data_IF_444864436770
#
_entry.id   IF_444864436770
#
_cell.length_a   1.000
_cell.length_b   1.000
_cell.length_c   1.000
_cell.angle_alpha   90.00
_cell.angle_beta   90.00
_cell.angle_gamma   90.00
#
_symmetry.space_group_name_H-M   'P 1'
#
loop_
_entity.id
_entity.type
_entity.pdbx_description
1 polymer ?
#
# COMPACT_ATOMS: atom_id res chain seq x y z
N UNK A 1 13.31 1.62 11.50
CA UNK A 1 13.34 0.74 12.81
C UNK A 1 11.59 0.30 12.71
N UNK A 2 11.82 -1.07 12.49
CA UNK A 2 10.27 -1.61 12.49
C UNK A 2 9.86 -2.03 14.09
N UNK A 3 8.84 -1.59 14.60
CA UNK A 3 7.96 -2.00 15.72
C UNK A 3 7.44 -3.23 15.70
N UNK A 4 7.55 -4.06 16.20
CA UNK A 4 6.42 -5.03 16.26
C UNK A 4 6.19 -5.29 18.10
N UNK A 5 4.47 -4.67 18.07
CA UNK A 5 3.72 -5.11 19.14
C UNK A 5 2.90 -6.09 18.98
N UNK A 6 3.03 -7.28 20.04
CA UNK A 6 2.38 -8.37 20.18
C UNK A 6 1.82 -8.72 18.16
N UNK A 7 3.21 -9.03 17.66
CA UNK A 7 3.16 -9.07 16.13
C UNK A 7 2.39 -8.29 15.07
N UNK A 8 2.12 -6.84 15.65
CA UNK A 8 1.85 -5.91 15.00
C UNK A 8 2.93 -5.35 14.24
N UNK A 9 3.18 -5.47 12.81
CA UNK A 9 4.08 -4.90 12.34
C UNK A 9 4.08 -3.23 11.26
N UNK A 10 4.09 -2.16 11.83
CA UNK A 10 3.71 -1.23 11.81
C UNK A 10 5.21 -0.12 11.26
N UNK A 11 5.39 0.28 9.98
CA UNK A 11 6.66 1.05 9.35
C UNK A 11 6.16 2.31 8.77
N UNK A 12 6.46 3.98 9.06
CA UNK A 12 6.09 4.99 8.43
C UNK A 12 7.12 4.78 6.90
N UNK A 13 6.50 4.52 5.79
CA UNK A 13 6.83 4.84 4.34
C UNK A 13 6.85 6.05 3.90
N UNK A 14 8.37 6.85 3.06
CA UNK A 14 7.57 7.85 2.13
C UNK A 14 8.19 7.27 0.70
N UNK A 15 7.15 7.49 0.02
CA UNK A 15 8.03 7.52 -1.45
C UNK A 15 7.96 8.99 -1.58
N UNK A 16 9.30 8.94 -2.52
CA UNK A 16 9.54 10.08 -3.74
C UNK A 16 8.16 10.23 -4.84
N UNK A 17 8.41 11.69 -5.31
CA UNK A 17 7.70 11.83 -6.69
C UNK A 17 7.85 10.71 -7.49
N UNK A 18 6.37 9.65 -7.68
CA UNK A 18 6.23 9.08 -9.36
C UNK A 18 7.19 7.76 -8.65
N UNK A 19 7.15 7.24 -7.42
CA UNK A 19 7.79 6.11 -6.28
C UNK A 19 6.92 5.85 -6.00
N UNK A 20 6.65 4.48 -6.47
CA UNK A 20 5.71 2.98 -5.86
C UNK A 20 6.07 1.64 -5.76
N UNK A 21 5.58 0.96 -5.48
CA UNK A 21 5.87 -0.54 -4.95
C UNK A 21 5.10 -0.97 -6.28
N UNK A 22 5.79 -2.45 -6.50
CA UNK A 22 5.22 -3.67 -7.08
C UNK A 22 3.74 -3.83 -6.62
N UNK A 23 3.09 -4.25 -7.89
CA UNK A 23 1.79 -5.05 -7.52
C UNK A 23 2.18 -6.42 -6.05
N UNK A 24 1.37 -6.59 -5.32
CA UNK A 24 1.61 -7.22 -4.16
C UNK A 24 0.62 -7.89 -3.55
N UNK A 25 0.28 -8.91 -2.83
CA UNK A 25 -0.85 -9.43 -2.57
C UNK A 25 -0.21 -9.79 -1.00
N UNK A 26 -0.96 -9.79 0.20
CA UNK A 26 -0.97 -9.81 1.54
C UNK A 26 -1.83 -11.45 1.92
N UNK A 27 -0.72 -12.42 2.12
CA UNK A 27 -1.84 -13.24 2.55
C UNK A 27 -2.32 -13.89 3.98
N UNK A 28 -3.31 -14.69 4.49
CA UNK A 28 -3.51 -14.75 5.55
C UNK A 28 -3.88 -16.02 5.54
N UNK A 29 -4.60 -17.01 6.38
CA UNK A 29 -5.40 -18.25 6.58
C UNK A 29 -6.35 -17.87 7.55
N UNK A 30 -6.05 -16.90 8.39
CA UNK A 30 -7.06 -16.13 9.74
C UNK A 30 -7.17 -15.03 10.01
N UNK A 31 -7.49 -13.83 9.65
CA UNK A 31 -7.26 -12.67 9.88
C UNK A 31 -6.17 -12.16 8.79
N UNK A 32 -4.94 -11.48 8.83
CA UNK A 32 -4.00 -10.80 8.22
C UNK A 32 -4.52 -9.63 6.94
N UNK A 33 -4.03 -8.95 6.36
CA UNK A 33 -3.99 -7.86 5.46
C UNK A 33 -3.04 -6.68 5.91
N UNK A 34 -3.76 -5.53 5.43
CA UNK A 34 -2.57 -4.45 6.11
C UNK A 34 -3.53 -3.03 5.99
N UNK A 35 -3.47 -2.19 6.54
CA UNK A 35 -3.83 -0.96 6.81
C UNK A 35 -3.08 0.25 6.13
N UNK A 36 -3.44 1.47 5.38
CA UNK A 36 -2.48 2.27 5.17
C UNK A 36 -3.40 3.51 6.17
N UNK A 37 -2.40 4.19 6.67
CA UNK A 37 -2.96 5.74 7.58
C UNK A 37 -1.74 6.63 6.55
N UNK A 38 -2.34 7.64 5.88
CA UNK A 38 -1.72 8.88 5.31
C UNK A 38 -1.48 9.73 5.74
N UNK A 39 -0.24 9.76 5.86
CA UNK A 39 0.30 10.68 6.98
C UNK A 39 0.47 12.37 6.31
N UNK A 40 0.67 12.40 5.13
CA UNK A 40 1.42 13.80 3.88
C UNK A 40 1.27 13.31 2.67
N UNK A 41 1.70 14.35 1.53
CA UNK A 41 1.43 14.11 0.50
C UNK A 41 0.33 14.17 -0.15
N UNK A 42 0.06 13.65 -1.57
CA UNK A 42 -0.29 12.66 -2.12
C UNK A 42 -0.30 11.40 -2.98
N UNK A 43 -1.20 10.71 -2.97
CA UNK A 43 -0.39 9.29 -3.60
C UNK A 43 -1.73 8.51 -3.90
N UNK A 44 -1.19 7.18 -4.57
CA UNK A 44 -2.68 6.31 -5.48
C UNK A 44 -2.37 4.85 -4.32
N UNK A 45 -3.64 4.76 -4.70
CA UNK A 45 -3.81 2.80 -4.14
C UNK A 45 -4.80 2.29 -5.07
N UNK A 46 -4.61 1.36 -5.49
CA UNK A 46 -5.38 0.23 -6.64
C UNK A 46 -5.60 -0.96 -6.71
N UNK A 47 -6.71 -1.45 -6.16
CA UNK A 47 -6.49 -2.96 -6.62
C UNK A 47 -6.71 -3.54 -8.25
N UNK A 48 -6.26 -4.46 -8.21
CA UNK A 48 -6.21 -4.90 -9.70
C UNK A 48 -7.44 -4.93 -10.07
N UNK A 49 -7.56 -4.22 -11.55
CA UNK A 49 -8.71 -4.50 -12.57
C UNK A 49 -9.94 -3.07 -11.40
N UNK A 50 -9.45 -2.47 -10.67
CA UNK A 50 -10.24 -1.56 -10.29
C UNK A 50 -9.66 -0.03 -10.65
N UNK A 51 -10.35 1.03 -10.04
CA UNK A 51 -9.79 2.40 -10.40
C UNK A 51 -8.69 2.75 -9.22
N UNK A 52 -8.09 3.57 -9.79
CA UNK A 52 -7.35 4.10 -9.15
C UNK A 52 -7.72 5.13 -7.92
N UNK A 53 -7.43 5.04 -6.79
CA UNK A 53 -7.79 5.88 -6.18
C UNK A 53 -6.88 6.89 -5.26
N UNK A 54 -7.56 8.21 -5.37
CA UNK A 54 -6.27 9.77 -5.08
C UNK A 54 -6.01 9.39 -3.27
N UNK A 55 -5.16 9.51 -2.86
CA UNK A 55 -4.63 9.39 -1.22
C UNK A 55 -4.01 10.74 -0.99
N UNK A 56 -4.62 11.18 0.24
CA UNK A 56 -4.09 12.19 1.00
C UNK A 56 -4.05 12.10 2.51
N UNK A 57 -3.41 13.35 3.26
CA UNK A 57 -3.16 13.22 4.73
C UNK A 57 -4.66 13.07 5.16
N UNK A 58 -4.72 11.81 6.59
CA UNK A 58 -6.16 11.46 6.96
C UNK A 58 -6.86 10.64 6.50
N UNK A 59 -6.47 10.41 5.29
CA UNK A 59 -7.15 8.93 4.24
C UNK A 59 -6.78 7.57 5.12
N UNK A 60 -7.80 6.78 4.99
CA UNK A 60 -7.57 5.19 5.66
C UNK A 60 -7.83 4.03 4.70
N UNK A 61 -6.57 3.50 4.33
CA UNK A 61 -7.28 2.24 3.18
C UNK A 61 -6.77 0.97 4.45
N UNK A 62 -7.94 0.25 4.21
CA UNK A 62 -8.14 -1.04 4.90
C UNK A 62 -8.41 -2.09 3.11
N UNK A 63 -6.79 -3.20 3.13
CA UNK A 63 -6.72 -3.87 2.48
C UNK A 63 -6.79 -5.22 2.64
N UNK A 64 -7.96 -6.07 2.46
CA UNK A 64 -8.18 -7.40 2.92
C UNK A 64 -6.88 -8.10 2.36
N UNK A 65 -7.17 -9.29 3.05
CA UNK A 65 -6.41 -10.56 2.31
C UNK A 65 -6.61 -10.89 1.04
N UNK A 66 -5.57 -11.17 0.03
CA UNK A 66 -5.66 -11.81 -1.15
C UNK A 66 -6.19 -10.47 -2.17
N UNK A 67 -6.25 -9.62 -1.64
CA UNK A 67 -6.13 -8.56 -2.69
C UNK A 67 -4.74 -8.31 -3.29
N UNK A 68 -4.56 -8.48 -4.79
CA UNK A 68 -3.69 -7.84 -5.40
C UNK A 68 -3.94 -6.36 -5.49
N UNK A 69 -2.80 -5.56 -5.18
CA UNK A 69 -2.82 -4.12 -5.09
C UNK A 69 -0.83 -3.30 -5.43
N UNK A 70 -1.44 -2.04 -5.54
CA UNK A 70 -0.24 -1.39 -5.23
C UNK A 70 -0.99 -0.09 -4.72
N UNK A 71 0.37 0.74 -4.02
CA UNK A 71 0.33 2.05 -3.93
C UNK A 71 1.33 2.67 -3.47
N UNK A 72 1.69 4.21 -3.79
CA UNK A 72 2.59 5.03 -3.98
C UNK A 72 2.96 6.54 -4.13
N UNK A 73 3.41 7.55 -4.33
CA UNK A 73 3.86 8.39 -4.78
C UNK A 73 2.40 8.93 -6.13
N UNK A 74 2.28 10.13 -5.74
CA UNK A 74 1.63 10.78 -7.12
C UNK A 74 2.96 11.16 -7.80
N UNK A 75 3.17 12.30 -9.39
CA UNK A 75 3.97 12.24 -10.38
C UNK A 75 4.94 13.32 -9.85
N UNK A 76 4.01 13.97 -9.43
CA UNK A 76 4.37 15.17 -8.76
C UNK A 76 4.66 15.60 -7.63
N UNK A 77 4.09 15.02 -6.44
CA UNK A 77 3.99 14.96 -4.87
C UNK A 77 4.68 13.92 -3.97
N UNK A 78 5.33 13.97 -3.35
CA UNK A 78 5.83 12.95 -2.70
C UNK A 78 4.33 12.25 -1.33
N UNK A 79 4.64 10.96 -0.77
CA UNK A 79 3.91 10.50 -0.46
C UNK A 79 3.95 10.01 0.73
N UNK A 80 3.23 10.13 2.10
CA UNK A 80 3.81 9.35 3.12
C UNK A 80 2.75 8.53 3.74
N UNK A 81 2.91 7.37 4.50
CA UNK A 81 1.77 6.74 5.21
C UNK A 81 2.57 5.71 6.43
N UNK A 82 2.02 5.69 7.48
CA UNK A 82 2.10 4.67 8.30
C UNK A 82 1.28 2.88 7.56
N UNK A 83 1.94 1.97 7.18
CA UNK A 83 1.69 0.73 6.84
C UNK A 83 1.82 -0.20 8.15
N UNK A 84 0.42 -0.45 8.22
CA UNK A 84 0.60 -1.35 9.52
C UNK A 84 -0.22 -3.30 8.99
N UNK A 85 0.33 -3.82 9.07
CA UNK A 85 0.03 -5.26 9.02
C UNK A 85 -0.52 -6.04 10.41
N UNK A 86 -1.70 -6.22 9.60
CA UNK A 86 -2.70 -6.97 10.44
C UNK A 86 -2.39 -8.60 10.84
N UNK A 87 -2.50 -8.42 12.15
CA UNK A 87 -2.42 -10.23 12.86
C UNK A 87 -3.18 -10.88 12.14
N UNK A 88 -2.54 -12.12 11.84
CA UNK A 88 -3.24 -13.38 11.18
C UNK A 88 -2.07 -14.28 11.26
N UNK A 89 -2.40 -15.49 11.10
CA UNK A 89 -1.99 -17.27 10.82
C UNK A 89 -1.67 -17.31 9.90
N UNK A 90 -0.35 -17.82 9.53
CA UNK A 90 0.67 -18.16 8.51
C UNK A 90 0.60 -16.73 7.16
N UNK A 91 1.22 -15.44 7.69
CA UNK A 91 0.90 -14.39 6.62
C UNK A 91 2.16 -14.36 6.21
N UNK A 92 1.86 -14.08 4.73
CA UNK A 92 2.82 -13.80 3.80
C UNK A 92 2.96 -12.51 2.72
N UNK A 93 3.80 -12.40 2.07
CA UNK A 93 3.97 -11.43 1.07
C UNK A 93 4.08 -11.87 -0.41
N UNK A 94 3.50 -12.08 -1.25
CA UNK A 94 3.88 -11.94 -2.64
C UNK A 94 4.46 -10.74 -3.65
N UNK A 95 5.31 -10.35 -4.15
CA UNK A 95 5.69 -9.83 -4.56
C UNK A 95 5.45 -10.33 -6.14
N UNK A 96 4.82 -8.75 -7.53
CA UNK A 96 4.59 -9.00 -8.40
C UNK A 96 5.22 -8.34 -9.46
N UNK A 97 4.48 -8.28 -10.52
CA UNK A 97 4.69 -7.35 -11.69
C UNK A 97 4.91 -5.73 -11.19
N UNK A 98 6.06 -4.88 -12.11
CA UNK A 98 5.88 -3.61 -11.71
C UNK A 98 4.46 -3.46 -12.09
N UNK A 99 3.90 -1.83 -11.70
CA UNK A 99 2.93 -1.40 -11.96
C UNK A 99 3.41 -0.69 -13.33
N UNK A 100 2.38 -1.18 -14.60
CA UNK A 100 2.94 -0.17 -15.72
C UNK A 100 3.16 0.97 -16.24
N UNK A 101 4.47 1.54 -16.18
CA UNK A 101 4.57 3.06 -16.76
C UNK A 101 3.28 3.66 -17.99
N UNK A 102 2.91 2.66 -18.48
CA UNK A 102 1.42 3.59 -19.43
C UNK A 102 0.48 3.65 -18.95
N UNK A 103 0.31 2.74 -17.99
CA UNK A 103 -1.21 2.42 -17.01
C UNK A 103 -0.73 3.83 -15.68
N UNK A 104 0.19 3.86 -14.85
CA UNK A 104 0.67 4.71 -14.56
C UNK A 104 0.55 6.54 -15.01
N UNK A 105 0.85 6.56 -16.08
CA UNK A 105 1.29 7.74 -16.14
C UNK A 105 -0.52 8.54 -17.26
N UNK A 106 -1.38 7.26 -17.14
CA UNK A 106 -2.86 7.82 -17.48
C UNK A 106 -3.46 8.80 -15.94
N UNK A 107 -2.78 8.17 -14.60
CA UNK A 107 -3.31 8.84 -13.88
C UNK A 107 -2.96 10.31 -13.23
N UNK A 108 -4.12 10.90 -12.60
CA UNK A 108 -3.91 12.53 -13.00
C UNK A 108 -3.74 13.13 -11.67
#
# INVERSE_FOLDING_TARGET
MLMQLNGVGVANVTFEPACRNNWHIHYGEKGGGQILLVTGGRGWYQEWGKEAQVLHAGDVVAIPVGVKHWHGAAKDSWFAHIAIEVPGENTSNEWLEPVSEEEYKKLK
#
